data_IF_841581687484
#
_entry.id   IF_841581687484
#
_cell.length_a   1.000
_cell.length_b   1.000
_cell.length_c   1.000
_cell.angle_alpha   90.00
_cell.angle_beta   90.00
_cell.angle_gamma   90.00
#
_symmetry.space_group_name_H-M   'P 1'
#
loop_
_entity.id
_entity.type
_entity.pdbx_description
1 polymer ?
#
# COMPACT_ATOMS: atom_id res chain seq x y z
N UNK A 1 16.61 31.62 24.30
CA UNK A 1 17.63 30.13 24.25
C UNK A 1 17.20 29.76 23.54
N UNK A 2 17.14 29.14 22.21
CA UNK A 2 16.46 28.13 21.44
C UNK A 2 17.05 27.04 21.43
N UNK A 3 16.98 25.85 22.33
CA UNK A 3 17.55 24.66 22.23
C UNK A 3 17.30 23.98 20.68
N UNK A 4 18.54 24.09 20.09
CA UNK A 4 18.45 23.28 18.18
C UNK A 4 18.97 21.87 19.05
N UNK A 5 17.32 21.30 18.80
CA UNK A 5 17.91 19.61 18.72
C UNK A 5 18.56 18.88 18.15
N UNK A 6 19.84 18.15 18.72
CA UNK A 6 21.25 17.84 17.66
C UNK A 6 20.59 17.11 16.46
N UNK A 7 21.18 17.47 15.49
CA UNK A 7 20.77 16.88 13.99
C UNK A 7 20.98 15.53 14.34
N UNK A 8 19.97 14.66 13.72
CA UNK A 8 19.88 13.39 13.98
C UNK A 8 21.23 12.66 12.75
N UNK A 9 21.90 11.51 13.33
CA UNK A 9 22.82 11.22 12.86
C UNK A 9 22.29 10.34 11.47
N UNK A 10 22.45 10.79 10.52
CA UNK A 10 21.93 10.32 9.01
C UNK A 10 21.94 9.02 8.92
N UNK A 11 20.44 8.63 8.67
CA UNK A 11 20.13 7.23 8.68
C UNK A 11 21.39 6.83 7.64
N UNK A 12 21.90 5.41 8.15
CA UNK A 12 23.07 4.45 7.25
C UNK A 12 22.04 4.23 5.87
N UNK A 13 21.02 3.76 6.03
CA UNK A 13 20.33 3.19 4.69
C UNK A 13 19.94 4.34 3.62
N UNK A 14 19.81 5.62 4.42
CA UNK A 14 19.86 6.63 3.41
C UNK A 14 20.79 7.51 2.87
N UNK A 15 22.27 7.07 3.58
CA UNK A 15 23.57 7.41 3.15
C UNK A 15 23.52 6.66 1.61
N UNK A 16 23.43 5.09 1.89
CA UNK A 16 23.89 4.43 1.07
C UNK A 16 22.79 4.46 -0.18
N UNK A 17 21.36 4.43 -0.45
CA UNK A 17 20.16 4.91 -1.32
C UNK A 17 20.53 6.03 -2.05
N UNK A 18 20.91 7.25 -1.05
CA UNK A 18 21.46 8.82 -2.31
C UNK A 18 22.96 8.66 -2.89
N UNK A 19 23.57 7.72 -2.25
CA UNK A 19 25.13 7.48 -2.80
C UNK A 19 24.47 6.45 -4.16
N UNK A 20 23.79 5.35 -4.11
CA UNK A 20 22.95 4.93 -5.38
C UNK A 20 22.38 5.63 -6.38
N UNK A 21 21.83 6.61 -5.96
CA UNK A 21 20.82 7.25 -6.41
C UNK A 21 21.87 7.99 -7.60
N UNK A 22 22.73 8.85 -6.86
CA UNK A 22 23.44 9.75 -7.53
C UNK A 22 24.60 9.15 -8.59
N UNK A 23 25.03 8.16 -8.30
CA UNK A 23 25.70 7.07 -9.45
C UNK A 23 25.66 6.86 -10.36
N UNK A 24 23.96 6.83 -10.35
CA UNK A 24 22.90 6.42 -11.96
C UNK A 24 22.25 8.02 -12.33
N UNK A 25 21.40 9.18 -11.57
CA UNK A 25 21.24 9.76 -12.19
C UNK A 25 22.12 10.93 -12.54
N UNK A 26 21.26 11.38 -13.73
CA UNK A 26 21.92 12.24 -14.71
C UNK A 26 20.15 13.11 -14.85
N UNK A 27 20.86 14.30 -15.03
CA UNK A 27 19.96 15.51 -14.86
C UNK A 27 18.65 14.98 -15.89
N UNK A 28 17.56 15.22 -15.55
CA UNK A 28 16.10 15.21 -16.69
C UNK A 28 16.15 13.83 -16.73
N UNK A 29 16.78 12.58 -15.97
CA UNK A 29 16.51 11.42 -15.94
C UNK A 29 15.29 11.24 -15.55
N UNK A 30 14.51 10.64 -16.13
CA UNK A 30 12.83 9.65 -16.11
C UNK A 30 13.03 8.36 -14.87
N UNK A 31 13.85 7.65 -15.71
CA UNK A 31 14.07 6.48 -14.74
C UNK A 31 14.89 6.01 -14.79
N UNK A 32 15.90 4.81 -14.02
CA UNK A 32 17.24 4.20 -14.11
C UNK A 32 17.28 3.10 -13.66
N UNK A 33 18.34 1.92 -13.69
CA UNK A 33 18.20 0.65 -13.05
C UNK A 33 19.31 0.93 -12.28
N UNK A 34 19.46 -0.22 -11.47
CA UNK A 34 21.09 -0.61 -9.91
C UNK A 34 20.49 -1.80 -9.57
N UNK A 35 21.44 -2.41 -9.70
CA UNK A 35 21.93 -3.86 -9.15
C UNK A 35 21.69 -3.95 -7.70
N UNK A 36 21.27 -4.83 -7.12
CA UNK A 36 21.64 -5.45 -5.48
C UNK A 36 22.93 -5.20 -5.19
N UNK A 37 23.71 -5.71 -5.68
CA UNK A 37 24.87 -6.16 -5.35
C UNK A 37 25.81 -4.73 -5.19
N UNK A 38 25.60 -3.58 -5.82
CA UNK A 38 26.02 -2.50 -5.61
C UNK A 38 25.45 -1.71 -4.29
N UNK A 39 24.68 -2.46 -3.17
CA UNK A 39 24.51 -1.92 -1.74
C UNK A 39 26.10 -2.30 -1.19
N UNK A 40 26.42 -3.37 -0.87
CA UNK A 40 27.59 -4.24 -0.16
C UNK A 40 28.95 -3.09 -0.68
N UNK A 41 29.15 -2.50 -2.15
CA UNK A 41 30.39 -1.64 -2.47
C UNK A 41 30.10 -0.10 -1.89
N UNK A 42 29.09 0.29 -2.38
CA UNK A 42 28.53 1.70 -1.43
C UNK A 42 28.83 1.55 0.03
N UNK A 43 28.09 0.44 0.76
CA UNK A 43 28.22 0.55 2.48
C UNK A 43 29.99 0.22 2.30
N UNK A 44 30.46 -0.16 1.87
CA UNK A 44 32.23 -0.21 2.00
C UNK A 44 33.05 0.95 1.87
N UNK A 45 32.63 1.71 0.32
CA UNK A 45 33.06 2.63 0.27
C UNK A 45 32.76 4.02 1.41
N UNK A 46 31.62 3.65 2.03
CA UNK A 46 31.40 4.59 3.20
C UNK A 46 31.56 4.48 4.48
N UNK A 47 31.75 3.28 4.85
CA UNK A 47 32.84 3.01 5.72
C UNK A 47 31.65 3.01 6.81
N UNK A 48 30.28 2.32 5.81
CA UNK A 48 28.87 2.21 6.97
C UNK A 48 29.28 0.17 6.93
N UNK A 49 29.16 -0.51 8.05
CA UNK A 49 28.95 -2.08 8.49
C UNK A 49 28.10 -1.84 7.17
N UNK A 50 28.03 -3.90 6.59
CA UNK A 50 27.34 -4.21 5.90
C UNK A 50 25.92 -4.34 5.85
N UNK A 51 24.91 -4.00 5.26
CA UNK A 51 23.53 -4.52 5.24
C UNK A 51 23.04 -5.84 5.35
N UNK A 52 23.21 -6.04 6.70
CA UNK A 52 22.29 -7.62 6.81
C UNK A 52 21.42 -8.10 6.05
N UNK A 53 20.09 -7.28 5.82
CA UNK A 53 19.20 -7.79 5.01
C UNK A 53 19.18 -6.63 4.20
N UNK A 54 19.53 -6.23 3.04
CA UNK A 54 19.55 -5.53 1.99
C UNK A 54 18.16 -5.36 1.73
N UNK A 55 16.91 -6.26 1.65
CA UNK A 55 15.69 -5.94 1.36
C UNK A 55 14.85 -5.13 2.50
N UNK A 56 15.37 -5.08 3.46
CA UNK A 56 14.72 -3.90 4.48
C UNK A 56 15.10 -3.17 4.31
N UNK A 57 16.30 -2.44 3.34
CA UNK A 57 16.94 -1.07 3.03
C UNK A 57 15.62 -0.86 2.06
N UNK A 58 15.76 -1.40 1.03
CA UNK A 58 14.24 -1.12 -0.03
C UNK A 58 13.37 -0.75 0.60
N UNK A 59 12.81 -2.24 1.27
CA UNK A 59 11.60 -2.12 1.87
C UNK A 59 11.09 -0.91 2.76
N UNK A 60 12.23 -0.06 3.35
CA UNK A 60 11.95 1.04 4.26
C UNK A 60 12.27 2.07 3.62
N UNK A 61 12.39 2.22 2.67
CA UNK A 61 12.05 3.49 1.10
C UNK A 61 11.03 3.63 0.69
N UNK A 62 10.68 2.18 0.20
CA UNK A 62 8.97 1.71 -0.16
C UNK A 62 8.24 2.09 1.03
N UNK A 63 8.09 1.81 1.59
CA UNK A 63 6.45 1.87 2.99
C UNK A 63 6.57 2.61 3.90
N UNK A 64 7.98 3.23 4.71
CA UNK A 64 8.62 3.54 6.14
C UNK A 64 8.67 4.94 6.05
N UNK A 65 9.95 5.27 5.41
CA UNK A 65 10.64 6.46 5.02
C UNK A 65 10.54 7.05 3.53
N UNK A 66 10.72 8.79 3.90
CA UNK A 66 10.85 9.66 2.69
C UNK A 66 12.41 9.28 1.83
N UNK A 67 12.65 9.26 1.03
CA UNK A 67 13.94 9.57 0.49
C UNK A 67 14.72 10.57 0.75
N UNK A 68 15.93 10.56 0.32
CA UNK A 68 16.76 11.67 1.28
C UNK A 68 16.42 13.11 0.54
N UNK A 69 15.97 13.84 0.99
CA UNK A 69 15.64 15.44 0.49
C UNK A 69 16.54 15.60 -1.12
N UNK A 70 17.88 15.22 -1.09
CA UNK A 70 18.76 15.76 -1.79
C UNK A 70 18.30 14.96 -3.40
N UNK A 71 17.34 13.74 -3.25
CA UNK A 71 17.06 12.80 -4.15
C UNK A 71 15.62 13.68 -4.66
N UNK A 72 14.73 13.62 -3.73
CA UNK A 72 13.21 14.47 -3.39
C UNK A 72 13.34 15.87 -4.70
N UNK A 73 14.64 16.38 -4.48
CA UNK A 73 14.95 17.70 -4.88
C UNK A 73 15.22 17.52 -6.60
N UNK A 74 15.72 16.07 -6.76
CA UNK A 74 15.76 16.32 -8.74
C UNK A 74 14.01 15.44 -9.36
N UNK A 75 13.49 15.53 -8.44
CA UNK A 75 11.96 15.13 -9.29
C UNK A 75 11.69 16.09 -9.87
N UNK A 76 10.74 15.80 -11.02
CA UNK A 76 9.88 17.00 -11.49
C UNK A 76 9.10 17.32 -11.26
N UNK A 77 8.35 18.69 -11.31
CA UNK A 77 7.33 19.38 -11.02
C UNK A 77 6.10 18.28 -10.72
N UNK A 78 5.44 18.04 -9.68
CA UNK A 78 4.19 17.53 -9.63
C UNK A 78 4.59 15.40 -9.52
N UNK A 79 5.65 15.21 -9.79
CA UNK A 79 6.19 13.97 -9.61
C UNK A 79 7.35 13.52 -8.17
N UNK A 80 6.98 12.44 -8.34
CA UNK A 80 7.56 11.29 -6.79
C UNK A 80 8.57 10.16 -7.18
N UNK A 81 9.65 10.26 -6.88
CA UNK A 81 10.74 9.22 -6.95
C UNK A 81 10.33 8.13 -6.39
N UNK A 82 10.33 6.68 -6.77
CA UNK A 82 9.80 5.44 -6.67
C UNK A 82 10.66 4.47 -6.63
N UNK A 83 11.28 3.99 -5.45
CA UNK A 83 11.89 2.51 -5.85
C UNK A 83 10.98 1.40 -6.61
N UNK A 84 11.21 0.15 -7.73
CA UNK A 84 10.39 -0.64 -8.11
C UNK A 84 11.38 -1.97 -8.17
N UNK A 85 10.74 -2.68 -8.05
CA UNK A 85 11.92 -4.40 -8.46
C UNK A 85 11.32 -4.41 -10.16
N UNK A 86 12.48 -4.49 -10.81
CA UNK A 86 12.73 -4.96 -12.51
C UNK A 86 12.93 -6.07 -13.12
N UNK A 87 13.63 -6.61 -12.05
CA UNK A 87 14.16 -8.65 -12.19
C UNK A 87 14.83 -8.59 -11.12
N UNK A 88 15.35 -9.79 -11.16
CA UNK A 88 16.06 -11.12 -10.46
C UNK A 88 17.55 -10.02 -10.14
N UNK A 89 17.30 -9.61 -8.59
CA UNK A 89 18.33 -8.95 -7.95
C UNK A 89 18.64 -7.14 -8.48
N UNK A 90 17.55 -6.72 -9.36
CA UNK A 90 17.25 -5.76 -10.26
C UNK A 90 16.53 -4.39 -9.88
N UNK A 91 17.03 -3.37 -9.60
CA UNK A 91 15.75 -2.17 -9.25
C UNK A 91 15.55 -1.33 -10.20
N UNK A 92 14.77 -0.64 -9.78
CA UNK A 92 14.75 1.07 -10.96
C UNK A 92 14.14 1.79 -10.19
N UNK A 93 14.72 2.90 -10.18
CA UNK A 93 14.11 4.03 -9.70
C UNK A 93 13.30 4.68 -11.12
N UNK A 94 12.02 5.59 -10.71
CA UNK A 94 11.12 6.00 -11.80
C UNK A 94 10.65 7.65 -10.97
N UNK A 95 10.32 8.42 -11.81
CA UNK A 95 9.56 9.27 -11.23
C UNK A 95 7.83 9.05 -11.58
N UNK A 96 6.68 9.22 -10.46
CA UNK A 96 5.23 8.90 -10.52
C UNK A 96 4.98 9.54 -9.82
N UNK A 97 3.44 10.21 -10.37
CA UNK A 97 2.90 11.29 -10.34
C UNK A 97 1.85 11.02 -8.63
N UNK A 98 2.14 9.98 -8.09
CA UNK A 98 1.37 8.93 -6.88
C UNK A 98 2.65 8.31 -6.48
N UNK A 99 2.55 8.32 -5.53
CA UNK A 99 3.56 7.46 -4.40
C UNK A 99 3.13 6.41 -3.70
N UNK A 100 2.46 7.24 -2.81
CA UNK A 100 1.16 6.50 -1.45
C UNK A 100 -0.35 6.95 -1.60
N UNK A 101 -0.76 5.80 -1.04
CA UNK A 101 -2.47 6.44 -1.37
C UNK A 101 -2.47 6.37 0.25
N UNK A 102 -2.88 7.84 0.45
CA UNK A 102 -3.22 8.50 1.69
C UNK A 102 -4.40 8.69 1.87
N UNK A 103 -5.44 8.50 2.82
CA UNK A 103 -6.86 8.84 3.40
C UNK A 103 -7.49 10.67 3.16
N UNK A 104 -8.23 10.68 2.28
CA UNK A 104 -8.90 12.02 2.61
C UNK A 104 -9.59 12.62 3.90
N UNK A 105 -9.21 13.34 4.84
CA UNK A 105 -9.93 13.67 5.97
C UNK A 105 -11.06 14.05 5.94
N UNK A 106 -11.73 14.88 4.77
CA UNK A 106 -13.29 15.01 4.31
C UNK A 106 -14.20 14.53 3.89
N UNK A 107 -13.88 12.97 3.65
CA UNK A 107 -15.09 12.19 3.27
C UNK A 107 -16.01 11.41 4.56
N UNK A 108 -17.04 11.64 4.02
CA UNK A 108 -18.15 10.97 4.53
C UNK A 108 -17.90 9.34 5.00
N UNK A 109 -18.11 9.01 6.52
CA UNK A 109 -18.11 7.85 7.26
C UNK A 109 -18.81 7.75 7.02
N UNK A 110 -19.17 6.34 6.90
CA UNK A 110 -20.62 4.99 6.78
C UNK A 110 -20.26 4.27 7.98
N UNK A 111 -21.58 4.21 8.75
CA UNK A 111 -21.53 3.49 9.72
C UNK A 111 -22.10 2.44 9.70
N UNK A 112 -21.38 0.73 9.59
CA UNK A 112 -21.54 -0.13 9.38
C UNK A 112 -21.61 -0.93 10.74
N UNK A 113 -22.74 -1.96 11.12
CA UNK A 113 -22.78 -2.68 12.40
C UNK A 113 -21.74 -3.52 12.82
N UNK A 114 -21.02 -3.49 13.83
CA UNK A 114 -20.29 -4.35 13.88
C UNK A 114 -20.41 -6.23 14.30
N UNK A 115 -19.98 -6.84 13.23
CA UNK A 115 -19.76 -8.12 13.34
C UNK A 115 -19.02 -9.12 13.44
N UNK A 116 -17.82 -8.51 14.14
CA UNK A 116 -16.65 -8.93 14.69
C UNK A 116 -16.74 -9.71 15.74
N UNK A 117 -16.51 -11.16 15.85
CA UNK A 117 -17.12 -12.10 16.92
C UNK A 117 -16.04 -11.51 18.26
N UNK A 118 -16.65 -11.31 19.33
CA UNK A 118 -16.28 -10.72 20.47
C UNK A 118 -15.18 -10.88 20.97
N UNK A 119 -14.96 -12.25 20.85
CA UNK A 119 -13.59 -13.21 21.18
C UNK A 119 -12.53 -12.55 20.03
N UNK A 120 -12.24 -12.42 18.90
CA UNK A 120 -11.62 -11.88 18.01
C UNK A 120 -11.33 -10.60 18.80
N UNK A 121 -12.28 -9.88 18.46
CA UNK A 121 -12.11 -8.51 19.14
C UNK A 121 -11.19 -8.58 20.35
N UNK A 122 -11.57 -8.98 21.59
CA UNK A 122 -11.02 -8.85 22.53
C UNK A 122 -9.57 -9.42 22.74
N UNK A 123 -8.81 -9.92 21.27
CA UNK A 123 -7.45 -10.55 21.15
C UNK A 123 -7.04 -9.92 19.95
N UNK A 124 -8.00 -9.49 19.32
CA UNK A 124 -7.24 -8.51 17.99
C UNK A 124 -5.97 -7.36 18.77
N UNK A 125 -5.38 -7.29 17.78
CA UNK A 125 -4.28 -6.52 18.18
C UNK A 125 -4.55 -4.87 17.25
N UNK A 126 -3.97 -3.63 17.12
CA UNK A 126 -4.50 -3.03 16.12
C UNK A 126 -3.33 -2.71 14.87
N UNK A 127 -3.16 -3.70 14.77
CA UNK A 127 -2.20 -3.66 13.63
C UNK A 127 -2.72 -4.12 12.33
N UNK A 128 -2.07 -4.29 11.23
CA UNK A 128 -2.85 -5.08 9.90
C UNK A 128 -3.77 -6.40 10.06
N UNK A 129 -3.10 -7.25 10.86
CA UNK A 129 -3.97 -8.74 10.65
C UNK A 129 -5.43 -8.49 11.70
N UNK A 130 -5.06 -7.46 12.19
CA UNK A 130 -6.58 -7.12 13.41
C UNK A 130 -8.11 -6.57 12.15
N UNK A 131 -6.93 -5.28 11.52
CA UNK A 131 -7.53 -4.42 10.40
C UNK A 131 -8.32 -5.95 9.28
N UNK A 132 -7.43 -7.37 8.79
CA UNK A 132 -8.00 -7.95 7.84
C UNK A 132 -8.91 -8.61 8.35
N UNK A 133 -9.35 -8.88 9.91
CA UNK A 133 -10.04 -9.38 10.35
C UNK A 133 -11.53 -8.74 10.54
N UNK A 134 -11.00 -7.64 11.01
CA UNK A 134 -12.14 -6.37 10.58
C UNK A 134 -13.06 -6.54 9.66
N UNK A 135 -12.27 -6.74 8.33
CA UNK A 135 -12.55 -6.49 6.88
C UNK A 135 -13.55 -7.52 6.72
N UNK A 136 -13.21 -8.51 6.95
CA UNK A 136 -13.70 -9.93 6.75
C UNK A 136 -14.86 -10.14 7.32
N UNK A 137 -14.86 -10.06 8.78
CA UNK A 137 -15.86 -10.28 9.61
C UNK A 137 -17.53 -9.50 9.09
N UNK A 138 -17.14 -8.06 8.86
CA UNK A 138 -17.90 -7.34 8.25
C UNK A 138 -18.14 -7.30 7.24
N UNK A 139 -17.50 -8.30 6.15
CA UNK A 139 -17.91 -8.37 4.85
C UNK A 139 -17.47 -7.16 4.43
N UNK A 140 -16.61 -6.06 4.52
CA UNK A 140 -16.47 -4.74 3.98
C UNK A 140 -15.99 -4.69 2.70
N UNK A 141 -15.02 -5.75 2.03
CA UNK A 141 -14.85 -6.15 0.47
C UNK A 141 -16.05 -5.73 -0.33
N UNK A 142 -17.05 -6.90 0.46
CA UNK A 142 -18.62 -6.78 -1.01
C UNK A 142 -19.36 -5.95 -0.55
N UNK A 143 -18.97 -5.33 0.45
CA UNK A 143 -19.81 -3.83 0.88
C UNK A 143 -19.73 -2.75 0.42
N UNK A 144 -18.01 -2.79 -0.21
CA UNK A 144 -17.53 -1.51 -0.89
C UNK A 144 -17.15 -2.08 -2.36
N UNK A 145 -17.22 -3.01 -2.75
CA UNK A 145 -17.28 -3.41 -4.25
C UNK A 145 -18.16 -3.77 -4.94
N UNK A 146 -19.54 -3.84 -3.76
CA UNK A 146 -21.08 -4.50 -4.45
C UNK A 146 -20.51 -5.79 -5.09
N UNK A 147 -20.18 -6.75 -4.93
CA UNK A 147 -20.17 -7.99 -4.83
C UNK A 147 -20.17 -9.18 -3.99
N UNK A 148 -20.25 -10.36 -4.60
CA UNK A 148 -20.37 -11.18 -3.23
C UNK A 148 -19.02 -12.24 -3.13
N UNK A 149 -17.66 -11.66 -2.26
CA UNK A 149 -16.45 -11.93 -1.95
C UNK A 149 -16.43 -13.23 -1.37
N UNK A 150 -15.54 -14.16 -1.60
CA UNK A 150 -14.87 -15.20 -0.34
C UNK A 150 -13.32 -15.07 -0.53
N UNK A 151 -12.77 -15.16 0.89
CA UNK A 151 -11.22 -15.13 1.35
C UNK A 151 -10.75 -16.05 0.42
N UNK A 152 -9.88 -16.07 -0.41
CA UNK A 152 -9.41 -17.58 -1.00
C UNK A 152 -8.29 -17.65 -0.20
N UNK A 153 -7.20 -16.38 0.22
CA UNK A 153 -5.76 -17.26 0.60
C UNK A 153 -5.28 -15.65 1.39
N UNK A 154 -4.62 -16.01 2.70
CA UNK A 154 -4.34 -14.91 3.52
C UNK A 154 -2.53 -15.01 3.26
N UNK A 155 -1.75 -13.97 3.35
CA UNK A 155 -0.66 -14.11 3.39
C UNK A 155 0.45 -14.41 2.44
N UNK A 156 0.30 -14.28 0.69
CA UNK A 156 0.75 -14.78 -0.27
C UNK A 156 2.18 -14.44 0.12
N UNK A 157 2.82 -14.93 -0.43
CA UNK A 157 4.12 -15.24 -0.62
C UNK A 157 4.88 -15.17 -1.77
N UNK A 158 4.98 -14.84 -2.47
CA UNK A 158 5.47 -15.88 -4.23
C UNK A 158 6.44 -14.63 -4.68
N UNK A 159 7.29 -15.25 -6.00
CA UNK A 159 8.14 -14.13 -6.85
C UNK A 159 7.53 -14.42 -8.66
N UNK A 160 7.36 -13.19 -8.81
CA UNK A 160 7.15 -13.17 -10.28
C UNK A 160 8.86 -12.47 -11.06
N UNK A 161 9.14 -13.36 -12.14
CA UNK A 161 10.75 -13.20 -12.82
C UNK A 161 10.47 -11.67 -13.03
N UNK A 162 9.71 -11.40 -13.52
CA UNK A 162 10.04 -9.53 -13.96
C UNK A 162 9.97 -8.95 -13.00
N UNK A 163 9.20 -8.97 -11.82
CA UNK A 163 9.20 -8.13 -10.80
C UNK A 163 9.96 -8.58 -9.70
N UNK A 164 10.18 -9.44 -9.11
CA UNK A 164 10.84 -9.83 -7.76
C UNK A 164 9.77 -10.76 -6.90
N UNK A 165 10.13 -10.49 -5.25
CA UNK A 165 9.15 -11.02 -4.82
C UNK A 165 7.89 -10.34 -4.33
N UNK A 166 6.80 -10.76 -4.28
CA UNK A 166 5.55 -10.16 -3.76
C UNK A 166 4.75 -10.66 -2.39
N UNK A 167 4.30 -9.88 -2.09
CA UNK A 167 3.46 -9.90 -0.73
C UNK A 167 2.25 -9.56 -0.79
N UNK A 168 0.98 -10.04 -1.00
CA UNK A 168 -0.68 -9.92 -1.05
C UNK A 168 -1.07 -10.21 0.49
N UNK A 169 -1.18 -9.44 1.51
CA UNK A 169 -1.58 -9.49 3.10
C UNK A 169 -3.11 -10.58 2.83
N UNK A 170 -4.08 -10.44 2.10
CA UNK A 170 -5.33 -11.07 1.71
C UNK A 170 -5.69 -11.18 -0.07
N UNK A 171 -6.13 -11.90 -0.24
CA UNK A 171 -6.72 -12.33 -1.44
C UNK A 171 -8.09 -12.98 -1.71
N UNK A 172 -9.45 -12.12 -2.19
CA UNK A 172 -10.38 -12.89 -2.60
C UNK A 172 -10.68 -13.21 -4.19
N UNK A 173 -11.81 -13.80 -3.90
CA UNK A 173 -12.48 -13.89 -5.67
C UNK A 173 -13.72 -13.75 -5.12
N UNK A 174 -14.48 -13.07 -5.88
CA UNK A 174 -15.92 -12.34 -6.59
C UNK A 174 -16.38 -12.64 -7.48
N UNK A 175 -17.91 -12.51 -7.03
CA UNK A 175 -18.98 -12.50 -8.17
C UNK A 175 -20.04 -11.15 -8.38
N UNK A 176 -20.37 -10.91 -9.07
CA UNK A 176 -21.68 -10.37 -9.31
C UNK A 176 -22.98 -10.80 -9.84
N UNK A 177 -23.76 -9.81 -9.56
CA UNK A 177 -24.66 -10.35 -10.13
C UNK A 177 -25.25 -11.07 -11.36
N UNK A 178 -24.25 -10.41 -12.42
CA UNK A 178 -24.36 -10.84 -13.95
C UNK A 178 -23.44 -11.63 -13.94
N UNK A 179 -22.68 -12.27 -13.17
CA UNK A 179 -21.46 -13.55 -13.34
C UNK A 179 -20.35 -13.48 -13.52
N UNK A 180 -19.96 -12.16 -13.62
CA UNK A 180 -18.68 -11.82 -13.24
C UNK A 180 -17.70 -11.63 -12.44
N UNK A 181 -16.74 -12.59 -12.92
CA UNK A 181 -15.59 -13.38 -11.78
C UNK A 181 -14.53 -12.64 -11.53
N UNK A 182 -14.19 -12.29 -10.40
CA UNK A 182 -13.16 -11.20 -9.98
C UNK A 182 -12.19 -11.78 -9.21
N UNK A 183 -11.10 -11.28 -9.10
CA UNK A 183 -10.45 -11.60 -8.54
C UNK A 183 -9.65 -10.16 -7.28
N UNK A 184 -9.85 -10.29 -5.81
CA UNK A 184 -9.72 -8.90 -5.16
C UNK A 184 -8.17 -9.35 -4.29
N UNK A 185 -6.93 -8.43 -4.90
CA UNK A 185 -5.69 -8.62 -4.32
C UNK A 185 -6.26 -7.54 -2.75
N UNK A 186 -5.84 -7.84 -1.60
CA UNK A 186 -6.16 -6.87 -0.68
C UNK A 186 -4.85 -6.52 0.00
N UNK A 187 -4.33 -5.29 0.19
CA UNK A 187 -3.64 -4.64 1.32
C UNK A 187 -3.69 -3.80 2.04
N UNK A 188 -3.27 -4.35 3.53
CA UNK A 188 -3.99 -3.84 5.00
C UNK A 188 -2.54 -2.72 5.32
N UNK A 189 -3.06 -1.88 6.08
CA UNK A 189 -1.98 -0.89 6.69
C UNK A 189 -2.68 0.32 7.80
N UNK A 190 -1.70 -0.27 8.99
CA UNK A 190 -2.18 0.21 9.89
C UNK A 190 -1.33 0.85 10.54
N UNK A 191 -1.20 1.69 11.85
CA UNK A 191 -0.08 2.37 12.12
C UNK A 191 0.32 3.65 11.48
N UNK A 192 1.69 3.88 11.17
CA UNK A 192 2.13 4.66 10.38
C UNK A 192 2.61 4.25 9.03
N UNK A 193 2.31 3.06 8.71
CA UNK A 193 2.44 2.46 7.38
C UNK A 193 1.87 2.74 6.27
N UNK A 194 2.37 3.30 4.99
CA UNK A 194 1.49 3.91 3.93
C UNK A 194 1.46 2.81 2.70
N UNK A 195 0.56 2.84 2.04
CA UNK A 195 0.06 1.74 0.93
C UNK A 195 0.98 2.28 -0.15
N UNK A 196 1.97 1.96 -0.52
CA UNK A 196 2.61 2.23 -1.66
C UNK A 196 2.62 1.55 -3.25
N UNK A 197 2.05 2.70 -4.06
CA UNK A 197 1.39 2.05 -5.53
C UNK A 197 2.49 1.12 -6.10
N UNK A 198 4.03 0.75 -6.18
CA UNK A 198 4.29 -0.07 -6.13
C UNK A 198 3.91 -1.31 -5.44
N UNK A 199 3.29 -1.84 -4.51
CA UNK A 199 2.70 -2.51 -3.75
C UNK A 199 1.57 -3.04 -5.27
N UNK A 200 0.86 -1.78 -4.72
CA UNK A 200 -0.40 -2.37 -6.53
C UNK A 200 -0.17 -2.65 -7.65
N UNK A 201 0.96 -2.06 -8.00
CA UNK A 201 1.25 -2.33 -9.42
C UNK A 201 1.47 -4.41 -9.64
N UNK A 202 2.44 -4.38 -8.11
CA UNK A 202 2.59 -5.84 -7.74
C UNK A 202 1.75 -6.66 -8.04
N UNK A 203 0.53 -6.71 -7.21
CA UNK A 203 -0.48 -7.13 -7.01
C UNK A 203 -1.39 -7.32 -8.46
N UNK A 204 -1.12 -6.40 -8.75
CA UNK A 204 -2.31 -6.24 -10.44
C UNK A 204 -1.53 -7.36 -11.02
N UNK A 205 -0.06 -7.03 -11.45
CA UNK A 205 0.82 -7.76 -12.58
C UNK A 205 0.36 -9.46 -12.02
N UNK A 206 0.75 -9.51 -10.79
CA UNK A 206 0.72 -11.00 -10.13
C UNK A 206 -1.00 -11.79 -10.46
N UNK A 207 -1.94 -11.04 -10.03
CA UNK A 207 -3.06 -10.93 -10.84
C UNK A 207 -3.74 -11.70 -12.62
N UNK A 208 -3.00 -10.73 -13.52
CA UNK A 208 -3.15 -10.65 -14.63
C UNK A 208 -2.49 -11.89 -14.94
N UNK A 209 -1.62 -12.57 -14.30
CA UNK A 209 -0.58 -13.70 -14.80
C UNK A 209 -1.25 -15.00 -14.18
N UNK A 210 -2.06 -14.32 -12.89
CA UNK A 210 -2.63 -16.07 -12.20
C UNK A 210 -4.00 -16.25 -12.59
N UNK A 211 -4.74 -15.50 -12.74
CA UNK A 211 -5.69 -14.97 -13.08
C UNK A 211 -6.77 -14.04 -14.41
N UNK A 212 -6.00 -14.84 -15.70
CA UNK A 212 -6.28 -14.04 -16.24
C UNK A 212 -7.65 -13.53 -17.16
N UNK A 213 -8.42 -14.12 -16.88
CA UNK A 213 -9.96 -14.81 -16.93
C UNK A 213 -10.65 -13.72 -16.02
N UNK A 214 -9.99 -13.35 -14.62
CA UNK A 214 -10.77 -12.91 -13.84
C UNK A 214 -10.69 -11.17 -13.55
N UNK A 215 -11.28 -10.36 -13.31
CA UNK A 215 -11.21 -9.16 -13.42
C UNK A 215 -10.77 -8.50 -12.36
N UNK A 216 -9.36 -7.93 -12.05
CA UNK A 216 -8.66 -7.34 -11.03
C UNK A 216 -9.05 -6.02 -10.71
N UNK A 217 -9.95 -5.72 -9.39
CA UNK A 217 -10.02 -5.04 -8.65
C UNK A 217 -9.03 -4.85 -7.35
N UNK A 218 -7.76 -4.42 -7.93
CA UNK A 218 -7.10 -4.24 -6.45
C UNK A 218 -7.40 -3.38 -5.45
N UNK A 219 -7.40 -3.80 -3.70
CA UNK A 219 -8.30 -2.88 -2.58
C UNK A 219 -7.18 -2.90 -1.95
N UNK A 220 -7.18 -1.47 -1.23
CA UNK A 220 -6.15 -0.97 0.06
C UNK A 220 -7.24 -0.85 1.36
N UNK A 221 -6.97 -1.29 2.50
CA UNK A 221 -8.03 -1.33 3.60
C UNK A 221 -6.52 -0.36 4.89
N UNK A 222 -6.64 0.76 4.65
CA UNK A 222 -6.10 1.34 5.86
C UNK A 222 -6.59 1.78 7.44
N UNK A 223 -6.40 1.78 8.02
CA UNK A 223 -6.96 2.03 9.61
C UNK A 223 -6.42 3.69 9.86
N UNK A 224 -7.28 4.35 10.13
CA UNK A 224 -7.44 5.82 10.30
C UNK A 224 -7.92 6.08 11.47
N UNK A 225 -7.70 7.75 12.27
CA UNK A 225 -7.84 7.87 13.74
C UNK A 225 -9.39 7.79 14.03
N UNK A 226 -10.18 7.63 14.99
CA UNK A 226 -11.48 7.23 15.39
C UNK A 226 -11.66 6.10 14.70
N UNK A 227 -11.14 5.38 15.08
CA UNK A 227 -11.86 4.06 14.78
C UNK A 227 -11.89 3.51 12.92
N UNK A 228 -12.04 4.68 12.34
CA UNK A 228 -12.48 4.54 10.85
C UNK A 228 -11.33 3.92 9.95
N UNK A 229 -11.95 3.04 8.80
CA UNK A 229 -11.43 1.97 7.99
C UNK A 229 -11.39 3.05 6.97
N UNK A 230 -10.28 3.67 5.65
CA UNK A 230 -10.57 3.94 4.84
C UNK A 230 -10.09 2.75 3.47
N UNK A 231 -11.25 2.01 3.19
CA UNK A 231 -11.12 1.56 1.71
C UNK A 231 -11.06 2.24 -0.08
N UNK A 232 -9.87 1.41 -0.31
CA UNK A 232 -9.72 2.07 -1.58
C UNK A 232 -10.09 1.26 -2.70
N UNK A 233 -10.31 1.56 -3.93
CA UNK A 233 -10.22 0.73 -5.21
C UNK A 233 -9.24 1.00 -6.01
N UNK A 234 -8.57 0.66 -6.30
CA UNK A 234 -7.30 1.08 -7.19
C UNK A 234 -7.26 0.25 -8.54
N UNK A 235 -6.89 0.99 -9.36
CA UNK A 235 -6.11 0.48 -10.81
C UNK A 235 -5.07 0.56 -11.08
N UNK A 236 -4.35 0.19 -12.67
CA UNK A 236 -3.49 1.05 -13.40
C UNK A 236 -4.15 1.54 -15.17
N UNK A 237 -3.63 2.52 -14.82
CA UNK A 237 -4.22 2.98 -16.26
C UNK A 237 -2.67 3.82 -16.31
N UNK A 238 -2.08 3.99 -18.15
CA UNK A 238 -1.28 4.44 -18.21
C UNK A 238 0.17 4.49 -17.61
N UNK A 239 0.45 3.21 -17.10
CA UNK A 239 1.70 2.62 -15.98
C UNK A 239 1.33 3.55 -14.68
N UNK A 240 0.65 4.08 -14.48
CA UNK A 240 0.30 4.58 -13.19
C UNK A 240 -0.98 4.27 -12.49
N UNK A 241 -0.69 4.27 -11.29
CA UNK A 241 -1.87 4.00 -10.34
C UNK A 241 -2.97 4.87 -10.17
N UNK A 242 -4.08 4.60 -10.20
CA UNK A 242 -5.33 5.29 -10.05
C UNK A 242 -6.15 5.44 -9.04
N UNK A 243 -7.05 6.06 -7.86
CA UNK A 243 -8.03 5.46 -7.10
C UNK A 243 -8.99 5.65 -8.27
N UNK A 244 -9.69 4.59 -8.40
CA UNK A 244 -11.10 4.84 -8.68
C UNK A 244 -12.25 5.07 -7.46
N UNK A 245 -11.83 4.41 -6.31
CA UNK A 245 -13.23 4.95 -5.28
C UNK A 245 -12.22 4.99 -3.83
N UNK A 246 -12.75 5.61 -3.55
CA UNK A 246 -12.28 5.82 -1.96
C UNK A 246 -13.43 6.08 -0.58
N UNK A 247 -14.02 4.95 -0.33
CA UNK A 247 -14.83 5.21 1.11
C UNK A 247 -14.43 4.65 2.30
N UNK A 248 -15.06 5.73 3.34
CA UNK A 248 -14.64 5.57 5.00
C UNK A 248 -15.85 4.64 5.47
N UNK A 249 -15.34 3.64 6.88
CA UNK A 249 -16.23 3.18 7.41
C UNK A 249 -16.05 2.98 8.57
N UNK A 250 -17.03 3.00 9.90
CA UNK A 250 -16.70 3.05 11.07
C UNK A 250 -17.80 1.66 11.27
N UNK A 251 -17.12 1.07 12.23
CA UNK A 251 -17.64 -0.30 12.69
C UNK A 251 -18.27 0.17 14.03
N UNK A 252 -19.70 -0.28 14.34
CA UNK A 252 -20.06 0.84 15.10
C UNK A 252 -21.27 -0.44 15.84
N UNK A 253 -21.33 -0.57 17.36
CA UNK A 253 -22.87 -1.61 18.00
C UNK A 253 -24.29 -1.38 16.84
N UNK A 254 -24.44 -1.97 16.38
CA UNK A 254 -25.74 -1.73 15.87
C UNK A 254 -27.07 -0.97 16.48
N UNK A 255 -26.92 -0.60 17.36
CA UNK A 255 -27.90 0.78 18.39
C UNK A 255 -27.45 2.01 18.35
N UNK A 256 -25.82 2.11 17.74
CA UNK A 256 -25.42 3.59 17.41
C UNK A 256 -26.01 4.06 16.09
N UNK A 257 -26.27 3.18 15.02
CA UNK A 257 -26.66 3.67 13.50
C UNK A 257 -28.41 3.99 13.53
N UNK A 258 -28.91 5.24 14.37
CA UNK A 258 -30.06 5.92 14.40
C UNK A 258 -30.62 6.57 12.73
N UNK A 259 -31.93 6.54 12.92
CA UNK A 259 -32.79 6.81 11.47
C UNK A 259 -32.41 7.99 10.35
N UNK A 260 -31.78 8.86 10.90
CA UNK A 260 -30.93 10.13 10.74
C UNK A 260 -29.75 9.10 9.90
N UNK A 261 -29.11 8.18 10.11
CA UNK A 261 -27.54 7.94 9.34
C UNK A 261 -28.39 7.05 8.21
N UNK A 262 -29.37 6.28 8.53
CA UNK A 262 -30.18 5.97 7.37
C UNK A 262 -30.58 6.41 6.40
N UNK A 263 -31.58 7.69 7.25
CA UNK A 263 -31.97 8.64 6.09
C UNK A 263 -30.60 9.15 5.00
N UNK A 264 -29.47 9.51 5.75
CA UNK A 264 -28.82 10.17 5.19
C UNK A 264 -28.21 8.79 4.04
N UNK A 265 -27.92 7.73 3.99
CA UNK A 265 -27.74 6.77 3.31
C UNK A 265 -28.43 6.83 2.29
N UNK A 266 -29.75 6.61 2.25
CA UNK A 266 -30.78 6.50 1.08
C UNK A 266 -31.05 7.36 0.06
N UNK A 267 -30.47 8.81 0.93
CA UNK A 267 -30.29 10.36 -0.34
C UNK A 267 -28.71 9.77 -0.98
N UNK A 268 -28.14 9.43 -1.15
CA UNK A 268 -26.91 8.66 -1.63
C UNK A 268 -27.29 7.82 -2.68
N UNK A 269 -27.76 8.22 -4.02
CA UNK A 269 -27.75 7.39 -5.40
C UNK A 269 -25.90 7.28 -5.76
N UNK A 270 -26.08 5.73 -6.10
CA UNK A 270 -25.35 5.08 -6.48
C UNK A 270 -24.68 5.64 -7.54
#
# INVERSE_FOLDING_TARGET
MSDAKPARKPNRYAAIIERIFFSHYTSGAQEFQFAREEFDGIAAELGIKQVKNLGDLIYSFRYRYELPPAILATADEGLEWIIEGCGQALYRFRQAKLNRIVPRPDLITVKVPDSTPEIIAAYALSDEQALLAKVRYNRLIDIFLGITAYSLQNHLRTNLKSIGQIEIDEMYVGIDRHGRQFVVPVQAKGGSDKHGVVQTNQDIAYCKTKFPDLVCRAVSAQFMTQDRIAMFELTVQDDEVKVVEEKHYRLVPAAEIKSEDLQAYNLRAD
#
